data_IF_427151548094
#
_entry.id   IF_427151548094
#
_cell.length_a   1.000
_cell.length_b   1.000
_cell.length_c   1.000
_cell.angle_alpha   90.00
_cell.angle_beta   90.00
_cell.angle_gamma   90.00
#
_symmetry.space_group_name_H-M   'P 1'
#
loop_
_entity.id
_entity.type
_entity.pdbx_description
1 polymer ?
#
# COMPACT_ATOMS: atom_id res chain seq x y z
N UNK A 1 22.49 -18.14 18.87
CA UNK A 1 21.99 -17.19 19.34
C UNK A 1 20.51 -16.62 18.72
N UNK A 2 19.38 -16.97 19.44
CA UNK A 2 18.00 -16.37 18.66
C UNK A 2 17.88 -15.00 18.83
N UNK A 3 18.17 -14.15 18.32
CA UNK A 3 18.01 -12.78 18.54
C UNK A 3 16.10 -13.01 18.53
N UNK A 4 15.69 -12.40 19.42
CA UNK A 4 14.23 -12.36 19.71
C UNK A 4 14.24 -10.76 18.57
N UNK A 5 13.29 -11.15 17.69
CA UNK A 5 13.12 -9.48 16.81
C UNK A 5 11.95 -9.56 17.48
N UNK A 6 11.69 -8.27 18.11
CA UNK A 6 10.43 -8.00 18.78
C UNK A 6 9.77 -7.24 17.59
N UNK A 7 8.46 -7.89 17.53
CA UNK A 7 7.54 -7.19 16.13
C UNK A 7 6.19 -6.73 16.78
N UNK A 8 5.76 -5.84 16.62
CA UNK A 8 4.78 -5.32 17.64
C UNK A 8 3.64 -4.31 16.58
N UNK A 9 2.49 -4.03 16.11
CA UNK A 9 1.98 -3.53 15.58
C UNK A 9 0.66 -2.41 16.10
N UNK A 10 1.06 -1.56 15.72
CA UNK A 10 -0.45 -0.60 16.69
C UNK A 10 -0.64 0.75 15.99
N UNK A 11 -2.21 0.75 16.07
CA UNK A 11 -2.78 1.28 15.24
C UNK A 11 -3.16 2.56 16.08
N UNK A 12 -3.13 4.14 14.96
CA UNK A 12 -3.15 5.32 16.24
C UNK A 12 -4.29 6.19 15.50
N UNK A 13 -4.44 6.90 15.79
CA UNK A 13 -5.20 8.51 15.09
C UNK A 13 -4.06 9.46 15.55
N UNK A 14 -3.21 10.25 14.33
CA UNK A 14 -2.61 11.14 14.44
C UNK A 14 -2.71 12.19 14.48
N UNK A 15 -2.97 12.89 15.69
CA UNK A 15 -3.30 14.31 16.06
C UNK A 15 -2.98 15.84 15.41
N UNK A 16 -2.05 14.99 15.36
CA UNK A 16 -1.22 16.11 14.53
C UNK A 16 -1.28 16.88 13.06
N UNK A 17 -2.12 16.35 12.66
CA UNK A 17 -2.64 15.83 10.93
C UNK A 17 -3.94 16.15 10.67
N UNK A 18 -4.74 16.89 11.33
CA UNK A 18 -5.97 16.93 11.60
C UNK A 18 -6.60 17.83 10.58
N UNK A 19 -7.53 17.40 9.99
CA UNK A 19 -8.11 18.25 8.53
C UNK A 19 -8.61 19.22 8.69
N UNK A 20 -9.10 20.35 8.07
CA UNK A 20 -10.07 20.96 8.06
C UNK A 20 -11.59 20.59 8.60
N UNK A 21 -11.71 19.34 8.08
CA UNK A 21 -13.25 18.74 8.23
C UNK A 21 -13.51 18.10 10.18
N UNK A 22 -12.25 18.58 10.87
CA UNK A 22 -12.13 17.66 12.30
C UNK A 22 -11.64 16.32 12.49
N UNK A 23 -11.37 15.49 10.85
CA UNK A 23 -10.62 14.21 10.84
C UNK A 23 -9.43 14.00 11.16
N UNK A 24 -8.80 13.76 11.51
CA UNK A 24 -7.36 12.84 11.53
C UNK A 24 -7.12 11.84 11.14
N UNK A 25 -5.88 11.49 10.21
CA UNK A 25 -5.70 9.96 9.72
C UNK A 25 -5.36 8.78 10.74
N UNK A 26 -5.77 7.38 10.33
CA UNK A 26 -5.10 6.34 11.45
C UNK A 26 -4.19 5.98 10.42
N UNK A 27 -3.17 5.58 11.31
CA UNK A 27 -1.97 5.09 10.72
C UNK A 27 -1.49 3.61 11.59
N UNK A 28 -0.71 2.77 10.92
CA UNK A 28 -0.12 1.87 11.53
C UNK A 28 1.31 1.75 11.79
N UNK A 29 1.51 1.70 13.11
CA UNK A 29 3.12 1.68 13.25
C UNK A 29 3.52 0.52 13.49
N UNK A 30 4.50 -0.09 12.83
CA UNK A 30 4.98 -1.33 12.57
C UNK A 30 6.60 -0.93 13.36
N UNK A 31 6.61 -1.70 13.99
CA UNK A 31 7.98 -2.19 15.09
C UNK A 31 8.73 -3.12 14.94
N UNK A 32 9.57 -3.70 14.68
CA UNK A 32 10.76 -4.86 14.44
C UNK A 32 11.90 -4.50 14.68
N UNK A 33 12.52 -5.05 15.50
CA UNK A 33 14.08 -5.10 15.52
C UNK A 33 14.56 -3.73 15.77
N UNK A 34 14.05 -3.31 16.68
CA UNK A 34 13.86 -1.85 17.12
C UNK A 34 13.66 -0.50 15.94
N UNK A 35 13.59 -0.94 14.69
CA UNK A 35 13.27 0.12 13.96
C UNK A 35 11.86 0.07 14.05
N UNK A 36 11.27 1.27 13.61
CA UNK A 36 9.64 1.84 13.03
C UNK A 36 9.64 2.42 11.87
N UNK A 37 8.43 1.90 11.52
CA UNK A 37 7.77 2.32 10.39
C UNK A 37 6.30 2.91 10.19
N UNK A 38 5.78 3.59 9.76
CA UNK A 38 4.35 4.29 9.81
C UNK A 38 3.77 4.35 8.69
N UNK A 39 2.47 3.21 8.30
CA UNK A 39 1.73 3.07 6.72
C UNK A 39 0.09 3.94 7.48
N UNK A 40 -0.23 4.63 6.06
CA UNK A 40 -1.16 5.16 6.36
C UNK A 40 -2.71 4.64 5.94
N UNK A 41 -3.40 4.06 6.53
CA UNK A 41 -4.41 3.42 5.92
C UNK A 41 -5.87 3.43 5.31
N UNK A 42 -5.60 5.08 4.78
CA UNK A 42 -6.58 5.78 3.88
C UNK A 42 -7.43 5.67 4.61
N UNK A 43 -7.67 6.21 5.99
CA UNK A 43 -9.40 6.18 7.29
C UNK A 43 -8.78 7.51 7.69
N UNK A 44 -9.36 8.15 7.81
CA UNK A 44 -9.89 9.08 8.62
C UNK A 44 -10.84 9.44 9.58
N UNK A 45 -10.43 9.55 11.31
CA UNK A 45 -11.62 9.22 12.45
C UNK A 45 -11.92 11.06 13.04
N UNK A 46 -12.76 11.27 13.59
CA UNK A 46 -12.86 12.47 14.56
C UNK A 46 -11.86 11.63 15.56
N UNK A 47 -11.08 12.07 16.30
CA UNK A 47 -9.88 11.96 17.13
C UNK A 47 -10.77 11.46 18.65
N UNK A 48 -12.05 11.70 18.85
CA UNK A 48 -13.13 11.33 20.25
C UNK A 48 -13.30 10.18 19.58
N UNK A 49 -13.66 9.45 18.48
CA UNK A 49 -14.11 8.69 18.76
C UNK A 49 -13.71 7.40 18.34
N UNK A 50 -12.06 7.58 18.37
CA UNK A 50 -10.76 6.53 18.28
C UNK A 50 -10.42 6.40 20.05
N UNK A 51 -11.18 5.08 20.50
CA UNK A 51 -10.00 4.41 21.36
C UNK A 51 -8.78 3.93 21.00
N UNK A 52 -7.76 4.60 21.63
CA UNK A 52 -6.34 4.42 21.22
C UNK A 52 -6.08 2.81 22.17
N UNK A 53 -6.86 2.45 23.28
CA UNK A 53 -6.34 1.16 24.04
C UNK A 53 -6.56 -0.24 23.30
N UNK A 54 -8.07 0.26 22.59
CA UNK A 54 -8.41 -0.93 21.87
C UNK A 54 -8.20 -0.88 20.51
N UNK A 55 -7.64 0.45 19.70
CA UNK A 55 -6.83 0.59 18.38
C UNK A 55 -8.34 0.34 17.40
N UNK A 56 -9.42 0.89 17.97
CA UNK A 56 -10.93 0.94 17.19
C UNK A 56 -11.29 2.24 17.53
N UNK A 57 -13.02 2.23 16.96
CA UNK A 57 -13.73 2.94 17.33
C UNK A 57 -14.70 2.22 18.24
N UNK A 58 -15.37 3.24 19.27
CA UNK A 58 -16.20 2.66 19.52
C UNK A 58 -18.35 2.71 19.33
N UNK A 59 -18.35 3.66 18.30
CA UNK A 59 -18.83 3.60 17.88
C UNK A 59 -19.80 2.34 16.87
N UNK A 60 -21.06 3.17 16.62
CA UNK A 60 -22.05 1.69 15.87
C UNK A 60 -22.33 2.11 14.79
N UNK A 61 -21.88 3.24 14.37
CA UNK A 61 -22.49 3.97 12.75
C UNK A 61 -21.44 3.29 11.76
N UNK A 62 -22.47 3.13 10.48
CA UNK A 62 -21.74 2.25 9.29
C UNK A 62 -20.22 3.03 9.23
N UNK A 63 -20.15 3.81 9.12
CA UNK A 63 -18.32 4.78 8.96
C UNK A 63 -17.54 4.24 9.58
N UNK A 64 -18.29 4.20 11.07
CA UNK A 64 -17.32 3.15 12.01
C UNK A 64 -16.96 2.46 11.79
N UNK A 65 -18.31 1.36 12.02
CA UNK A 65 -17.89 0.06 11.36
C UNK A 65 -17.08 -0.61 9.97
N UNK A 66 -17.25 0.44 8.91
CA UNK A 66 -16.17 0.36 7.65
C UNK A 66 -14.61 1.19 8.47
N UNK A 67 -14.32 1.70 9.32
CA UNK A 67 -13.03 1.79 9.22
C UNK A 67 -12.56 0.93 10.76
N UNK A 68 -12.92 -0.01 11.25
CA UNK A 68 -12.67 -0.78 12.12
C UNK A 68 -12.62 -1.96 11.10
N UNK A 69 -12.98 -2.49 10.21
CA UNK A 69 -12.81 -3.71 9.25
C UNK A 69 -12.10 -3.32 8.43
N UNK A 70 -11.62 -2.33 7.82
CA UNK A 70 -10.46 -1.83 7.29
C UNK A 70 -9.03 -1.55 8.44
N UNK A 71 -8.91 -1.65 9.56
CA UNK A 71 -7.93 -1.63 10.44
C UNK A 71 -7.99 -2.87 10.39
N UNK A 72 -9.08 -3.72 10.92
CA UNK A 72 -8.46 -5.26 10.56
C UNK A 72 -8.14 -6.40 9.89
N UNK A 73 -8.28 -5.56 8.85
CA UNK A 73 -7.54 -6.38 6.86
C UNK A 73 -6.11 -5.40 7.10
N UNK A 74 -6.19 -4.36 7.29
CA UNK A 74 -4.57 -3.78 7.58
C UNK A 74 -3.54 -4.67 8.42
N UNK A 75 -4.43 -4.85 9.76
CA UNK A 75 -3.74 -6.06 10.91
C UNK A 75 -3.34 -7.00 9.98
N UNK A 76 -4.15 -7.85 9.85
CA UNK A 76 -4.22 -9.52 9.38
C UNK A 76 -2.92 -9.37 8.42
N UNK A 77 -3.06 -8.02 7.12
CA UNK A 77 -1.84 -7.99 6.06
C UNK A 77 -0.71 -8.02 6.87
N UNK A 78 -0.61 -7.28 7.54
CA UNK A 78 0.57 -7.00 7.85
C UNK A 78 1.47 -7.97 8.89
N UNK A 79 0.60 -9.02 9.55
CA UNK A 79 1.05 -10.37 10.17
C UNK A 79 1.01 -11.22 8.87
N UNK A 80 0.34 -11.36 8.14
CA UNK A 80 0.84 -12.37 7.37
C UNK A 80 2.10 -11.86 6.12
N UNK A 81 2.50 -10.29 5.64
CA UNK A 81 3.53 -10.26 5.22
C UNK A 81 4.67 -10.67 6.19
N UNK A 82 4.56 -10.20 7.54
CA UNK A 82 5.46 -10.64 8.44
C UNK A 82 5.75 -12.19 8.38
N UNK A 83 5.00 -12.93 8.62
CA UNK A 83 4.55 -14.57 8.55
C UNK A 83 5.72 -15.39 7.42
N UNK A 84 5.00 -14.61 6.06
CA UNK A 84 5.65 -14.86 4.73
C UNK A 84 7.60 -14.74 4.47
N UNK A 85 7.60 -13.78 5.65
CA UNK A 85 8.92 -12.91 5.52
C UNK A 85 9.98 -14.06 6.04
N UNK A 86 8.93 -14.72 7.09
CA UNK A 86 9.61 -15.80 8.11
C UNK A 86 10.10 -17.10 7.68
N UNK A 87 8.52 -16.97 6.75
CA UNK A 87 8.60 -18.74 6.09
C UNK A 87 9.89 -18.78 4.71
N UNK A 88 10.20 -17.30 4.42
CA UNK A 88 11.17 -17.05 2.98
C UNK A 88 12.71 -16.99 3.82
N UNK A 89 12.65 -17.56 5.14
CA UNK A 89 14.08 -17.09 5.81
C UNK A 89 14.83 -15.79 5.42
N UNK A 90 13.87 -14.88 4.99
CA UNK A 90 14.25 -13.44 5.00
C UNK A 90 14.16 -13.36 6.72
N UNK A 91 14.68 -12.16 7.21
CA UNK A 91 14.57 -11.11 8.65
C UNK A 91 13.42 -10.42 8.12
N UNK A 92 12.50 -10.52 9.20
CA UNK A 92 11.33 -8.96 9.27
C UNK A 92 11.57 -7.72 9.37
N UNK A 93 12.08 -6.69 8.71
CA UNK A 93 12.39 -5.40 8.66
C UNK A 93 11.08 -4.58 8.26
N UNK A 94 11.40 -3.80 8.29
CA UNK A 94 10.39 -2.29 8.55
C UNK A 94 10.06 -2.24 6.88
N UNK A 95 11.10 -2.57 6.16
CA UNK A 95 10.98 -2.24 4.79
C UNK A 95 10.27 -3.46 3.83
N UNK A 96 11.27 -4.39 4.05
CA UNK A 96 10.59 -5.57 3.57
C UNK A 96 8.64 -5.89 4.06
N UNK A 97 8.82 -5.68 4.98
CA UNK A 97 7.21 -5.58 5.74
C UNK A 97 6.60 -4.44 4.87
N UNK A 98 6.62 -3.21 4.88
CA UNK A 98 6.01 -2.63 3.88
C UNK A 98 6.16 -2.49 2.56
N UNK A 99 6.89 -2.65 1.47
CA UNK A 99 7.81 -3.43 0.41
C UNK A 99 6.85 -4.40 0.03
N UNK A 100 6.28 -5.53 0.70
CA UNK A 100 5.12 -6.99 0.37
C UNK A 100 4.01 -6.32 0.71
N UNK A 101 4.02 -5.67 1.65
CA UNK A 101 2.28 -4.84 1.81
C UNK A 101 1.75 -4.16 0.61
N UNK A 102 2.75 -3.36 0.46
CA UNK A 102 2.73 -2.30 -0.97
C UNK A 102 2.29 -3.50 -2.58
N UNK A 103 3.31 -4.65 -2.81
CA UNK A 103 2.98 -5.72 -3.68
C UNK A 103 1.56 -6.73 -3.06
N UNK A 104 1.34 -6.68 -1.87
CA UNK A 104 0.05 -7.47 -1.54
C UNK A 104 -1.23 -6.80 -1.76
N UNK A 105 -0.99 -5.40 -1.53
CA UNK A 105 -2.38 -4.12 -1.46
C UNK A 105 -2.80 -3.91 -3.47
N UNK A 106 -1.78 -4.76 -3.95
CA UNK A 106 -2.31 -4.71 -5.55
C UNK A 106 -1.68 -3.17 -5.66
N UNK A 107 -0.28 -2.61 -5.20
CA UNK A 107 0.37 -1.88 -6.05
C UNK A 107 0.54 -2.37 -7.50
N UNK A 108 -0.79 -1.67 -8.62
CA UNK A 108 -0.69 -1.94 -10.32
C UNK A 108 0.22 -1.69 -10.54
N UNK A 109 1.88 -1.96 -10.65
CA UNK A 109 3.13 -1.77 -11.04
C UNK A 109 2.13 -0.62 -12.55
N UNK A 110 2.60 0.56 -12.85
CA UNK A 110 2.00 1.26 -13.27
C UNK A 110 2.34 0.70 -14.58
N UNK A 111 3.85 0.43 -15.15
CA UNK A 111 4.10 -0.18 -16.56
C UNK A 111 3.74 -1.14 -17.17
N UNK A 112 3.42 -2.54 -15.90
CA UNK A 112 2.51 -3.67 -16.19
C UNK A 112 1.31 -3.46 -16.84
N UNK A 113 0.73 -2.82 -15.72
CA UNK A 113 -0.73 -1.94 -16.08
C UNK A 113 -1.13 -1.34 -17.27
N UNK A 114 -0.22 -0.42 -17.79
CA UNK A 114 0.11 0.56 -19.12
C UNK A 114 0.30 -0.53 -20.29
N UNK A 115 1.18 -1.73 -19.76
CA UNK A 115 1.53 -2.78 -21.18
C UNK A 115 0.27 -3.79 -21.15
N UNK A 116 -0.68 -3.99 -20.34
CA UNK A 116 -1.85 -4.61 -20.50
C UNK A 116 -2.71 -3.85 -20.97
N UNK A 117 -3.13 -2.25 -21.02
CA UNK A 117 -3.82 -1.59 -21.83
C UNK A 117 -3.17 -1.36 -23.25
N UNK A 118 -2.20 -1.21 -23.34
CA UNK A 118 -1.10 -1.26 -25.12
C UNK A 118 -2.09 -2.71 -25.65
N UNK A 119 -1.67 -3.75 -25.28
CA UNK A 119 -2.17 -4.89 -25.49
C UNK A 119 -3.64 -5.08 -26.03
N UNK A 120 -4.26 -4.43 -25.37
CA UNK A 120 -5.90 -4.59 -25.07
C UNK A 120 -6.37 -3.62 -26.50
N UNK A 121 -5.65 -2.30 -26.37
CA UNK A 121 -5.27 -1.24 -27.63
C UNK A 121 -5.30 -1.86 -28.56
N UNK A 122 -3.90 -3.15 -28.64
CA UNK A 122 -4.07 -3.71 -30.39
C UNK A 122 -4.67 -4.41 -30.80
N UNK A 123 -5.66 -5.26 -30.02
CA UNK A 123 -6.61 -6.03 -30.40
C UNK A 123 -7.98 -4.84 -30.98
N UNK A 124 -7.49 -3.50 -30.67
CA UNK A 124 -8.95 -3.09 -31.59
C UNK A 124 -8.45 -2.31 -32.50
N UNK A 125 -7.58 -2.28 -33.02
CA UNK A 125 -6.41 -1.78 -34.52
C UNK A 125 -7.32 -2.21 -35.41
N UNK A 126 -7.90 -1.06 -36.38
CA UNK A 126 -8.69 -1.01 -37.20
C UNK A 126 -10.38 -1.41 -37.32
N UNK A 127 -10.97 -1.26 -36.20
CA UNK A 127 -12.05 -1.62 -35.22
C UNK A 127 -12.56 0.09 -34.83
N UNK A 128 -11.44 0.57 -33.81
CA UNK A 128 -11.47 1.63 -32.79
C UNK A 128 -10.48 2.71 -33.01
N UNK A 129 -9.28 2.09 -33.04
CA UNK A 129 -8.06 2.89 -33.79
C UNK A 129 -7.13 2.54 -34.61
N UNK A 130 -5.96 3.08 -34.79
CA UNK A 130 -5.53 3.15 -36.03
C UNK A 130 -4.39 2.63 -35.87
N UNK A 131 -3.29 1.86 -36.52
CA UNK A 131 -1.97 1.45 -36.11
C UNK A 131 -1.08 2.26 -35.71
N UNK A 132 -1.48 3.34 -36.50
CA UNK A 132 -0.31 4.87 -35.98
C UNK A 132 -0.83 5.11 -34.19
N UNK A 133 -1.89 5.01 -33.95
CA UNK A 133 -2.25 5.58 -32.43
C UNK A 133 -1.71 4.23 -31.58
N UNK A 134 -1.86 3.04 -31.69
CA UNK A 134 -1.26 1.92 -31.25
C UNK A 134 0.07 2.17 -30.86
N UNK A 135 1.02 2.17 -32.22
CA UNK A 135 2.03 2.72 -31.93
C UNK A 135 2.76 3.71 -30.97
N UNK A 136 1.57 4.72 -31.36
CA UNK A 136 2.11 5.85 -30.16
C UNK A 136 2.36 5.26 -28.62
N UNK A 137 1.39 4.54 -28.42
CA UNK A 137 1.03 3.74 -26.80
C UNK A 137 2.89 3.02 -26.32
N UNK A 138 3.04 2.39 -27.71
CA UNK A 138 4.39 1.19 -27.40
C UNK A 138 5.11 2.05 -27.31
N UNK A 139 5.28 2.90 -28.34
CA UNK A 139 6.61 3.99 -28.32
C UNK A 139 6.24 4.38 -26.69
N UNK A 140 5.16 5.52 -26.10
CA UNK A 140 5.17 5.89 -24.90
C UNK A 140 5.84 4.82 -23.58
N UNK A 141 5.04 3.33 -23.44
CA UNK A 141 5.38 2.65 -22.34
C UNK A 141 6.92 2.16 -22.75
N UNK A 142 7.76 2.21 -24.05
CA UNK A 142 9.20 2.22 -23.69
C UNK A 142 9.49 3.33 -23.06
N UNK A 143 9.40 4.30 -23.77
CA UNK A 143 10.16 5.62 -23.14
C UNK A 143 9.88 5.64 -21.34
N UNK A 144 8.73 5.22 -21.16
CA UNK A 144 8.43 5.28 -19.60
C UNK A 144 9.06 4.40 -19.01
N UNK A 145 9.79 2.91 -19.42
CA UNK A 145 10.44 1.52 -18.75
C UNK A 145 12.01 2.38 -18.81
N UNK A 146 12.38 2.79 -19.79
CA UNK A 146 13.53 3.75 -20.26
C UNK A 146 14.26 4.51 -18.74
N UNK A 147 12.86 5.64 -18.98
CA UNK A 147 13.19 6.88 -18.07
C UNK A 147 12.94 6.11 -16.62
N UNK A 148 12.29 4.81 -16.05
CA UNK A 148 11.53 4.54 -14.67
C UNK A 148 13.33 4.16 -14.31
N UNK A 149 14.28 2.69 -15.01
CA UNK A 149 15.35 2.37 -14.88
C UNK A 149 16.09 3.30 -14.93
N UNK A 150 16.91 4.30 -15.50
CA UNK A 150 17.55 5.04 -15.78
C UNK A 150 17.34 5.94 -14.34
N UNK A 151 16.62 6.91 -14.28
CA UNK A 151 15.97 7.99 -13.14
C UNK A 151 16.16 6.84 -11.42
N UNK A 152 14.90 6.34 -11.54
CA UNK A 152 15.08 5.41 -10.53
C UNK A 152 15.56 4.47 -9.91
N UNK A 153 16.18 3.78 -10.86
CA UNK A 153 16.65 2.08 -11.02
C UNK A 153 15.97 1.14 -10.38
N UNK A 154 14.66 1.36 -10.82
CA UNK A 154 13.52 0.82 -10.60
C UNK A 154 12.65 0.16 -12.64
N UNK A 155 12.09 -1.23 -12.13
CA UNK A 155 11.45 -1.60 -12.97
C UNK A 155 10.07 -1.19 -13.69
N UNK A 156 9.48 -0.40 -12.49
CA UNK A 156 8.48 -0.42 -12.22
C UNK A 156 7.93 1.40 -11.56
N UNK A 157 7.13 1.96 -11.56
CA UNK A 157 6.50 3.16 -10.95
C UNK A 157 5.80 2.64 -9.69
#
# INVERSE_FOLDING_TARGET
>A
MYQRTTFNVVFFCKKTKISKKGKAPIYARITTSGQTTEIYTQCQIEPERWNQRLERSLYKGEVDQQINSIVASYRANILAAYDLLLKDNKTPDCFSIKQRLSNASGSRMFLVEFSKYCDKRQQEVGTRITQVTCNKYHRLLRYMTEYTKQQYRKDDL
#
